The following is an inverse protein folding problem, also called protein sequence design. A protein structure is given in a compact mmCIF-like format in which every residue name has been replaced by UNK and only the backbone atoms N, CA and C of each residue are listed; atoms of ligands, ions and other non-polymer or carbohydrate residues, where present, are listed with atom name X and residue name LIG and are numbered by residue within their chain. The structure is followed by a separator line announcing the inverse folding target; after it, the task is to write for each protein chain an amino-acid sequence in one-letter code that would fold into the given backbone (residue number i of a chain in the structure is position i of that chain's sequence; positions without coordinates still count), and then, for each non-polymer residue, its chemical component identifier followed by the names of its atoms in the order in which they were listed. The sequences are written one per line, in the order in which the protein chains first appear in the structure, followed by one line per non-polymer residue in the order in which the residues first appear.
data_IF_987497491374
#
_entry.id   IF_987497491374
#
_cell.length_a   1.000
_cell.length_b   1.000
_cell.length_c   1.000
_cell.angle_alpha   90.00
_cell.angle_beta   90.00
_cell.angle_gamma   90.00
#
_symmetry.space_group_name_H-M   'P 1'
#
loop_
_entity.id
_entity.type
_entity.pdbx_description
1 polymer ?
#
# COMPACT_ATOMS: atom_id res chain seq x y z
N UNK A 1 -35.02 -40.65 -45.17
CA UNK A 1 -33.76 -41.97 -45.29
C UNK A 1 -32.53 -41.38 -44.11
N UNK A 2 -32.58 -42.03 -42.95
CA UNK A 2 -32.04 -42.20 -42.22
C UNK A 2 -30.48 -42.39 -41.80
N UNK A 3 -29.20 -41.42 -41.40
CA UNK A 3 -28.26 -41.90 -41.11
C UNK A 3 -27.41 -41.17 -39.58
N UNK A 4 -27.66 -41.71 -38.85
CA UNK A 4 -27.52 -41.09 -37.03
C UNK A 4 -25.82 -41.76 -37.10
N UNK A 5 -24.65 -40.72 -36.92
CA UNK A 5 -23.61 -41.07 -36.78
C UNK A 5 -23.42 -40.88 -35.38
N UNK A 6 -23.75 -41.60 -34.29
CA UNK A 6 -23.17 -41.22 -33.01
C UNK A 6 -21.41 -42.03 -33.19
N UNK A 7 -20.58 -40.75 -32.46
CA UNK A 7 -19.38 -40.75 -32.15
C UNK A 7 -18.94 -40.72 -31.11
N UNK A 8 -18.86 -41.96 -29.89
CA UNK A 8 -19.00 -41.86 -28.56
C UNK A 8 -17.11 -41.47 -28.62
N UNK A 9 -16.76 -40.56 -28.24
CA UNK A 9 -15.39 -40.58 -27.52
C UNK A 9 -14.92 -40.34 -26.27
N UNK A 10 -14.49 -42.05 -26.18
CA UNK A 10 -14.03 -42.19 -25.13
C UNK A 10 -12.34 -41.52 -24.36
N UNK A 11 -13.05 -41.06 -23.52
CA UNK A 11 -11.72 -40.46 -23.07
C UNK A 11 -10.73 -41.14 -21.98
N UNK A 12 -10.08 -42.22 -22.23
CA UNK A 12 -9.34 -42.84 -21.42
C UNK A 12 -8.43 -41.73 -21.03
N UNK A 13 -8.64 -41.50 -19.59
CA UNK A 13 -7.78 -40.77 -18.06
C UNK A 13 -6.13 -41.55 -18.08
N UNK A 14 -5.85 -41.72 -18.68
CA UNK A 14 -4.04 -41.84 -18.49
C UNK A 14 -3.89 -40.99 -17.12
N UNK A 15 -3.53 -41.72 -15.60
CA UNK A 15 -3.34 -40.77 -14.89
C UNK A 15 -1.52 -41.08 -15.18
N UNK A 16 -0.88 -39.94 -14.63
CA UNK A 16 0.40 -39.96 -14.89
C UNK A 16 1.50 -40.93 -13.26
N UNK A 17 2.29 -41.60 -14.07
CA UNK A 17 2.74 -42.22 -12.86
C UNK A 17 3.32 -41.55 -11.47
N UNK A 18 3.00 -41.36 -10.80
CA UNK A 18 3.67 -41.38 -8.98
C UNK A 18 5.05 -41.34 -9.19
N UNK A 19 6.24 -40.59 -9.60
CA UNK A 19 7.05 -40.48 -9.03
C UNK A 19 7.60 -40.78 -7.79
N UNK A 20 7.70 -41.88 -7.53
CA UNK A 20 8.56 -42.26 -5.69
C UNK A 20 9.60 -41.24 -5.21
N UNK A 21 9.12 -40.23 -4.72
CA UNK A 21 9.82 -39.31 -4.15
C UNK A 21 10.78 -40.46 -2.70
N UNK A 22 11.92 -40.53 -3.00
CA UNK A 22 12.59 -41.12 -1.62
C UNK A 22 12.49 -39.83 -0.15
N UNK A 23 12.36 -40.56 0.41
CA UNK A 23 12.24 -39.25 1.60
C UNK A 23 13.68 -39.57 2.39
N UNK A 24 14.48 -39.22 1.88
CA UNK A 24 15.75 -38.62 2.68
C UNK A 24 15.52 -37.92 3.81
N UNK A 25 15.23 -37.96 4.85
CA UNK A 25 14.94 -37.24 6.08
C UNK A 25 16.81 -37.55 6.64
N UNK A 26 17.29 -36.73 5.80
CA UNK A 26 18.75 -36.31 6.59
C UNK A 26 18.38 -35.07 7.37
N UNK A 27 18.49 -35.79 8.87
CA UNK A 27 18.55 -34.50 9.83
C UNK A 27 20.14 -34.28 9.80
N UNK A 28 20.05 -33.18 9.00
CA UNK A 28 21.09 -31.96 8.99
C UNK A 28 20.83 -31.20 10.55
N UNK A 29 21.65 -31.81 11.69
CA UNK A 29 21.78 -30.66 12.61
C UNK A 29 21.69 -29.34 12.25
N UNK A 30 20.78 -28.81 12.25
CA UNK A 30 21.28 -26.93 11.57
C UNK A 30 22.46 -26.88 13.28
N UNK A 31 23.25 -26.12 13.00
CA UNK A 31 24.16 -25.83 14.10
C UNK A 31 23.96 -24.12 13.95
N UNK A 32 22.38 -23.99 14.56
CA UNK A 32 21.87 -22.88 14.71
C UNK A 32 22.24 -22.74 16.62
N UNK A 33 22.93 -23.40 16.87
CA UNK A 33 23.49 -23.46 18.46
C UNK A 33 24.32 -22.31 19.05
N UNK A 34 25.08 -21.91 18.04
CA UNK A 34 26.39 -21.04 18.56
C UNK A 34 26.07 -19.68 18.07
N UNK A 35 25.18 -18.97 17.86
CA UNK A 35 24.73 -17.94 17.25
C UNK A 35 23.48 -17.03 17.62
N UNK A 36 23.33 -17.69 19.09
CA UNK A 36 22.24 -16.78 19.87
C UNK A 36 22.83 -15.50 20.33
N UNK A 37 22.69 -14.39 19.22
CA UNK A 37 22.55 -12.99 19.45
C UNK A 37 21.73 -13.02 20.79
N UNK A 38 22.24 -12.51 21.72
CA UNK A 38 21.37 -12.00 23.15
C UNK A 38 21.07 -10.88 22.62
N UNK A 39 19.97 -10.66 21.95
CA UNK A 39 18.60 -9.40 22.15
C UNK A 39 17.82 -8.76 23.41
N UNK A 40 18.82 -9.23 24.51
CA UNK A 40 18.15 -8.74 25.71
C UNK A 40 18.65 -7.38 25.94
N UNK A 41 17.37 -6.52 26.06
CA UNK A 41 18.39 -5.07 25.88
C UNK A 41 19.24 -4.87 27.18
N UNK A 42 20.17 -4.00 27.16
CA UNK A 42 21.49 -4.03 28.02
C UNK A 42 20.80 -3.22 28.92
N UNK A 43 21.02 -3.90 30.03
CA UNK A 43 20.61 -3.22 31.68
C UNK A 43 21.36 -2.49 32.03
N UNK A 44 21.04 -1.30 32.26
CA UNK A 44 21.50 -0.15 32.83
C UNK A 44 22.46 0.68 31.78
N UNK A 45 21.72 0.92 31.02
CA UNK A 45 22.63 1.98 29.70
C UNK A 45 21.93 3.61 30.33
N UNK A 46 20.62 3.46 30.24
CA UNK A 46 19.74 4.51 30.95
C UNK A 46 20.19 5.33 31.96
N UNK A 47 21.50 4.61 32.69
CA UNK A 47 22.29 5.58 33.90
C UNK A 47 23.22 6.20 33.09
N UNK A 48 23.78 5.96 31.96
CA UNK A 48 24.76 6.39 31.12
C UNK A 48 24.52 7.17 29.63
N UNK A 49 23.37 7.28 29.79
CA UNK A 49 22.87 8.23 28.42
C UNK A 49 21.92 9.47 29.17
N UNK A 50 21.80 10.50 30.26
CA UNK A 50 20.89 10.93 30.76
C UNK A 50 19.90 11.97 29.18
N UNK A 51 20.57 11.69 27.99
CA UNK A 51 19.89 12.38 27.18
C UNK A 51 19.28 10.93 26.32
N UNK A 52 18.70 10.40 26.61
CA UNK A 52 17.82 9.30 26.46
C UNK A 52 16.52 9.00 26.84
N UNK A 53 16.39 10.20 28.19
CA UNK A 53 15.07 10.21 28.38
C UNK A 53 13.97 11.07 27.75
N UNK A 54 14.40 11.61 26.83
CA UNK A 54 13.35 12.96 26.05
C UNK A 54 12.92 12.08 24.52
N UNK A 55 13.11 10.92 24.33
CA UNK A 55 12.54 10.15 23.43
C UNK A 55 10.95 9.78 23.25
N UNK A 56 10.27 9.97 24.58
CA UNK A 56 8.68 9.32 24.93
C UNK A 56 7.74 10.58 24.33
N UNK A 57 8.00 11.25 23.53
CA UNK A 57 7.01 12.03 22.31
C UNK A 57 7.00 11.34 21.25
N UNK A 58 7.71 10.32 20.49
CA UNK A 58 7.68 10.02 19.21
C UNK A 58 6.45 8.99 19.58
N UNK A 59 5.47 8.60 20.62
CA UNK A 59 4.44 7.72 20.46
C UNK A 59 3.65 8.14 19.98
N UNK A 60 3.25 9.54 19.18
CA UNK A 60 2.01 9.98 18.20
C UNK A 60 2.00 9.40 16.88
N UNK A 61 3.57 9.22 16.75
CA UNK A 61 4.06 9.24 14.93
C UNK A 61 3.69 7.60 14.82
N UNK A 62 2.94 7.22 14.39
CA UNK A 62 2.90 5.95 13.08
C UNK A 62 4.30 5.83 12.42
N UNK A 63 4.81 4.48 12.87
CA UNK A 63 6.09 4.05 12.53
C UNK A 63 5.65 3.61 10.94
N UNK A 64 6.94 4.04 10.56
CA UNK A 64 6.75 4.16 8.58
C UNK A 64 6.67 2.68 8.28
N UNK A 65 5.36 2.75 7.33
CA UNK A 65 5.14 1.12 7.22
C UNK A 65 4.41 1.48 5.44
N UNK A 66 5.30 1.48 4.63
CA UNK A 66 5.00 1.44 2.93
C UNK A 66 3.74 0.63 2.52
N UNK A 67 3.54 -0.68 2.94
CA UNK A 67 2.51 -1.90 2.78
C UNK A 67 1.71 -1.72 3.44
N UNK A 68 1.60 -1.17 4.27
CA UNK A 68 0.18 -0.56 5.23
C UNK A 68 -0.29 0.56 4.46
N UNK A 69 0.19 1.41 3.54
CA UNK A 69 0.16 2.44 3.00
C UNK A 69 -0.76 2.41 1.60
N UNK A 70 -0.01 1.62 0.66
CA UNK A 70 -0.02 1.01 -0.13
C UNK A 70 -1.53 0.35 -0.06
N UNK A 71 -1.57 -0.45 0.95
CA UNK A 71 -3.10 -1.33 1.10
C UNK A 71 -4.16 -0.28 1.68
N UNK A 72 -3.92 1.06 1.76
CA UNK A 72 -4.71 1.60 2.34
C UNK A 72 -5.13 2.43 1.17
N UNK A 73 -4.27 2.93 0.30
CA UNK A 73 -4.59 3.32 -1.03
C UNK A 73 -5.27 2.34 -1.74
N UNK A 74 -4.93 0.76 -2.17
CA UNK A 74 -5.91 -0.23 -2.84
C UNK A 74 -7.40 -0.24 -2.30
N UNK A 75 -7.13 0.40 -0.91
CA UNK A 75 -8.88 0.19 -0.22
C UNK A 75 -9.54 1.25 -0.78
N UNK A 76 -8.92 2.36 -0.91
CA UNK A 76 -8.86 3.98 -1.36
C UNK A 76 -9.68 3.97 -2.45
N UNK A 77 -9.26 3.47 -3.58
CA UNK A 77 -9.14 3.21 -4.81
C UNK A 77 -10.43 2.59 -5.11
N UNK A 78 -10.67 1.45 -4.31
CA UNK A 78 -11.38 0.68 -4.28
C UNK A 78 -13.18 1.55 -3.80
N UNK A 79 -13.03 2.38 -3.18
CA UNK A 79 -14.34 3.31 -2.60
C UNK A 79 -14.28 4.51 -3.13
N UNK A 80 -13.28 4.69 -4.34
CA UNK A 80 -13.57 5.79 -5.40
C UNK A 80 -14.42 4.96 -6.53
N UNK A 81 -14.08 4.08 -7.21
CA UNK A 81 -14.87 3.02 -7.82
C UNK A 81 -16.21 3.00 -7.56
N UNK A 82 -16.21 3.08 -6.32
CA UNK A 82 -17.95 3.04 -6.00
C UNK A 82 -18.74 4.82 -5.83
N UNK A 83 -18.38 5.58 -6.13
CA UNK A 83 -18.31 6.63 -5.60
C UNK A 83 -18.50 7.47 -4.15
N UNK A 84 -17.85 6.52 -3.51
CA UNK A 84 -18.05 6.83 -2.09
C UNK A 84 -16.77 7.33 -1.75
N UNK A 85 -16.54 8.75 -2.25
CA UNK A 85 -15.48 9.49 -1.84
C UNK A 85 -14.86 10.00 -0.33
N UNK A 86 -15.95 10.41 0.47
CA UNK A 86 -16.26 10.61 1.65
C UNK A 86 -14.61 8.89 2.33
N UNK A 87 -15.37 7.84 1.91
CA UNK A 87 -14.43 6.78 2.48
C UNK A 87 -13.74 6.73 1.79
N UNK A 88 -13.13 7.07 0.71
CA UNK A 88 -11.83 7.30 0.05
C UNK A 88 -10.82 8.38 0.33
N UNK A 89 -11.16 9.31 0.60
CA UNK A 89 -10.86 9.91 1.54
C UNK A 89 -10.24 9.94 2.62
N UNK A 90 -10.89 9.27 3.93
CA UNK A 90 -10.60 8.77 5.00
C UNK A 90 -9.14 7.43 4.75
N UNK A 91 -9.25 6.89 3.82
CA UNK A 91 -8.16 5.91 3.74
C UNK A 91 -6.99 6.20 2.80
N UNK A 92 -7.13 7.75 1.96
CA UNK A 92 -5.75 8.07 1.50
C UNK A 92 -5.19 8.91 2.29
N UNK A 93 -6.27 9.53 3.28
CA UNK A 93 -5.44 10.08 4.74
C UNK A 93 -4.84 8.91 5.75
N UNK A 94 -5.34 8.18 5.72
CA UNK A 94 -4.36 7.23 6.22
C UNK A 94 -3.60 6.54 5.94
N UNK A 95 -3.25 6.45 4.67
CA UNK A 95 -2.05 6.12 3.86
C UNK A 95 -0.83 6.98 3.99
N UNK A 96 -1.18 8.34 4.15
CA UNK A 96 -0.74 9.36 4.30
C UNK A 96 0.34 9.26 5.66
N UNK A 97 -0.40 8.61 6.33
CA UNK A 97 0.02 8.48 8.17
C UNK A 97 1.23 7.88 8.10
N UNK A 98 0.88 5.95 7.44
CA UNK A 98 2.13 5.63 7.55
C UNK A 98 2.88 5.75 7.02
N UNK A 99 2.96 6.80 5.33
CA UNK A 99 4.34 6.96 4.52
C UNK A 99 3.45 8.45 4.29
N UNK A 100 4.11 9.11 5.13
CA UNK A 100 4.54 11.07 4.77
C UNK A 100 4.93 11.11 3.37
N UNK A 101 4.71 12.29 2.81
CA UNK A 101 5.00 12.46 1.34
C UNK A 101 4.73 11.34 0.32
N UNK A 102 3.72 10.54 0.42
CA UNK A 102 3.48 9.65 -0.64
C UNK A 102 2.65 10.12 -1.86
N UNK A 103 3.56 10.59 -2.90
CA UNK A 103 3.14 11.73 -3.96
C UNK A 103 1.67 10.33 -4.71
N UNK A 104 1.76 9.50 -4.68
CA UNK A 104 0.52 8.52 -5.17
C UNK A 104 -0.66 8.77 -4.56
N UNK A 105 -1.01 8.66 -2.90
CA UNK A 105 -1.36 9.13 -1.82
C UNK A 105 -2.04 10.34 -1.83
N UNK A 106 -1.08 11.08 -2.28
CA UNK A 106 -1.37 12.82 -2.03
C UNK A 106 -2.12 13.20 -3.50
N UNK A 107 -1.73 12.33 -4.59
CA UNK A 107 -2.40 12.79 -5.86
C UNK A 107 -3.88 12.20 -5.68
N UNK A 108 -4.42 10.96 -5.28
CA UNK A 108 -5.46 9.84 -4.94
C UNK A 108 -6.54 10.99 -3.73
N UNK A 109 -5.77 11.10 -2.91
CA UNK A 109 -6.20 11.96 -1.85
C UNK A 109 -7.29 13.60 -3.11
N UNK A 110 -6.02 14.30 -3.30
CA UNK A 110 -6.81 15.28 -4.22
C UNK A 110 -8.25 15.19 -5.30
N UNK A 111 -7.64 14.07 -5.54
CA UNK A 111 -8.92 13.76 -7.02
C UNK A 111 -10.30 13.10 -6.07
N UNK A 112 -10.15 12.76 -5.16
CA UNK A 112 -11.45 12.09 -4.10
C UNK A 112 -12.09 13.56 -3.05
N UNK A 113 -11.38 14.65 -2.99
CA UNK A 113 -11.64 16.28 -2.74
C UNK A 113 -12.19 16.22 -3.73
N UNK A 114 -11.77 16.85 -4.60
CA UNK A 114 -12.43 17.24 -5.64
C UNK A 114 -13.68 17.01 -6.47
N UNK A 115 -13.42 15.49 -6.37
CA UNK A 115 -14.93 14.36 -6.78
C UNK A 115 -15.78 15.01 -5.24
N UNK A 116 -15.91 15.10 -4.42
CA UNK A 116 -16.43 15.23 -3.12
C UNK A 116 -16.70 16.51 -2.69
N UNK A 117 -16.30 17.82 -3.63
CA UNK A 117 -16.75 19.24 -3.83
C UNK A 117 -15.91 20.01 -2.75
N UNK A 118 -14.98 19.12 -2.43
CA UNK A 118 -14.15 19.96 -1.24
C UNK A 118 -12.68 20.84 -2.02
N UNK A 119 -13.16 21.33 -2.67
CA UNK A 119 -12.09 22.52 -3.51
C UNK A 119 -10.88 23.17 -3.08
N UNK A 120 -11.07 23.57 -2.07
CA UNK A 120 -9.87 24.31 -1.24
C UNK A 120 -8.60 23.52 -1.14
N UNK A 121 -9.66 22.40 -0.18
CA UNK A 121 -8.25 21.59 0.16
C UNK A 121 -7.72 20.47 -1.05
N UNK A 122 -8.84 20.11 -2.36
CA UNK A 122 -8.20 19.47 -3.28
C UNK A 122 -7.10 20.33 -3.76
N UNK A 123 -7.37 21.24 -4.21
CA UNK A 123 -5.92 22.50 -4.18
C UNK A 123 -4.68 22.17 -3.99
N UNK A 124 -4.85 22.45 -2.69
CA UNK A 124 -3.72 21.89 -1.72
C UNK A 124 -3.48 21.05 -1.92
N UNK A 125 -4.01 19.79 -2.00
CA UNK A 125 -3.29 18.61 -2.23
C UNK A 125 -2.64 18.08 -3.50
N UNK A 126 -3.14 18.75 -4.66
CA UNK A 126 -2.62 18.75 -5.90
C UNK A 126 -1.43 19.67 -6.06
N UNK A 127 -1.02 21.10 -5.23
CA UNK A 127 -0.51 21.63 -4.72
C UNK A 127 1.02 21.26 -4.26
N UNK A 128 0.83 19.97 -2.91
CA UNK A 128 1.33 19.24 -2.39
C UNK A 128 2.29 18.06 -3.25
N UNK A 129 1.09 17.21 -4.05
CA UNK A 129 1.72 16.82 -4.86
C UNK A 129 2.75 17.25 -5.87
N UNK A 130 2.90 18.65 -6.40
CA UNK A 130 3.45 19.08 -7.18
C UNK A 130 4.82 19.45 -6.43
N UNK A 131 5.01 20.06 -5.43
CA UNK A 131 6.03 20.03 -4.47
C UNK A 131 7.06 18.60 -4.47
N UNK A 132 5.84 17.15 -4.00
CA UNK A 132 6.91 16.19 -3.80
C UNK A 132 7.39 15.74 -5.12
N UNK A 133 6.56 15.73 -6.20
CA UNK A 133 6.73 15.42 -7.38
C UNK A 133 6.88 16.25 -8.90
N UNK A 134 7.83 17.47 -8.62
CA UNK A 134 7.31 18.20 -10.18
C UNK A 134 6.75 18.04 -11.40
N UNK A 135 8.16 17.39 -11.64
CA UNK A 135 7.68 16.58 -12.80
C UNK A 135 7.40 14.97 -13.04
N UNK A 136 6.35 14.55 -11.82
CA UNK A 136 6.03 13.51 -11.96
C UNK A 136 4.19 13.03 -13.06
N UNK A 137 4.59 11.78 -13.26
CA UNK A 137 3.35 11.54 -14.18
C UNK A 137 2.22 12.33 -13.85
N UNK A 138 1.60 12.17 -12.81
CA UNK A 138 0.28 13.46 -12.78
C UNK A 138 0.44 14.82 -12.36
N UNK A 139 1.97 15.53 -13.07
CA UNK A 139 1.99 16.97 -12.79
C UNK A 139 1.53 17.57 -13.88
N UNK A 140 1.20 17.30 -14.72
CA UNK A 140 0.09 18.23 -15.68
C UNK A 140 -1.07 18.08 -15.22
N UNK A 141 -1.73 16.94 -15.45
CA UNK A 141 -2.89 16.94 -14.40
C UNK A 141 -3.22 17.65 -13.32
N UNK A 142 -2.13 17.82 -12.08
CA UNK A 142 -2.07 18.66 -11.30
C UNK A 142 -2.18 20.16 -11.50
N UNK A 143 -1.48 20.69 -12.15
CA UNK A 143 -1.69 22.13 -12.92
C UNK A 143 -2.92 22.58 -13.25
N UNK A 144 -3.52 21.63 -14.43
CA UNK A 144 -4.66 21.43 -15.05
C UNK A 144 -5.58 21.57 -13.89
N UNK A 145 -5.66 20.70 -13.12
CA UNK A 145 -6.72 21.02 -11.96
C UNK A 145 -6.78 22.02 -11.22
N UNK A 146 -5.34 22.17 -10.69
CA UNK A 146 -5.18 23.59 -10.02
C UNK A 146 -6.00 24.82 -10.70
N UNK A 147 -5.85 25.02 -11.82
CA UNK A 147 -6.20 25.66 -12.71
C UNK A 147 -7.99 26.03 -12.78
N UNK A 148 -8.48 24.79 -12.63
CA UNK A 148 -9.83 25.03 -12.78
C UNK A 148 -10.64 25.24 -11.43
N UNK A 149 -9.97 24.61 -10.54
CA UNK A 149 -10.55 24.61 -9.14
C UNK A 149 -10.73 26.16 -8.88
N UNK A 150 -9.40 27.01 -9.05
CA UNK A 150 -9.06 28.48 -9.03
C UNK A 150 -10.37 29.47 -9.67
N UNK A 151 -10.03 29.29 -11.06
CA UNK A 151 -11.59 29.70 -11.78
C UNK A 151 -12.72 29.83 -11.48
N UNK A 152 -13.11 28.42 -10.63
CA UNK A 152 -14.42 27.80 -9.85
C UNK A 152 -14.41 28.47 -8.91
N UNK A 153 -13.46 29.10 -8.03
CA UNK A 153 -13.80 29.33 -7.06
C UNK A 153 -13.93 30.97 -6.91
N UNK A 154 -13.76 31.77 -7.98
CA UNK A 154 -14.07 33.63 -8.70
C UNK A 154 -15.39 33.53 -9.01
N UNK A 155 -16.30 32.59 -9.06
CA UNK A 155 -17.65 32.47 -9.20
C UNK A 155 -19.06 32.52 -8.36
#
# INVERSE_FOLDING_TARGET
MLLLFAFACVLNAQEPPRSDRPSAREQGESSSKDTQVDISAPGDDAAKHPDSEDVSDTSELKPWNPHKAMKNVEVGDFYMKKGNYRAAISRYREALEWKPRDAVATFRLAQALDKNDQKSEAAEQYQAYLKILPHGLYAEDCKKAIARLLTNSQR
#
